data_IF_431567576736
#
_entry.id   IF_431567576736
#
_cell.length_a   1.000
_cell.length_b   1.000
_cell.length_c   1.000
_cell.angle_alpha   90.00
_cell.angle_beta   90.00
_cell.angle_gamma   90.00
#
_symmetry.space_group_name_H-M   'P 1'
#
loop_
_entity.id
_entity.type
_entity.pdbx_description
1 polymer ?
#
# COMPACT_ATOMS: atom_id res chain seq x y z
N UNK A 1 -7.92 -21.28 -18.47
CA UNK A 1 -8.53 -19.70 -18.70
C UNK A 1 -7.83 -18.65 -17.97
N UNK A 2 -6.74 -18.17 -18.26
CA UNK A 2 -6.06 -16.99 -17.30
C UNK A 2 -7.19 -15.95 -16.84
N UNK A 3 -8.42 -15.58 -17.53
CA UNK A 3 -9.32 -14.74 -17.48
C UNK A 3 -10.45 -14.87 -16.24
N UNK A 4 -10.72 -16.28 -15.21
CA UNK A 4 -11.15 -16.79 -14.45
C UNK A 4 -10.38 -16.24 -13.56
N UNK A 5 -9.22 -16.49 -12.88
CA UNK A 5 -8.69 -15.97 -12.19
C UNK A 5 -8.44 -14.66 -11.98
N UNK A 6 -8.10 -13.67 -12.29
CA UNK A 6 -8.70 -12.26 -12.88
C UNK A 6 -10.28 -11.63 -12.09
N UNK A 7 -10.78 -12.06 -12.74
CA UNK A 7 -12.66 -12.46 -12.00
C UNK A 7 -12.95 -12.74 -10.68
N UNK A 8 -12.06 -13.67 -10.49
CA UNK A 8 -11.99 -13.87 -8.90
C UNK A 8 -11.77 -12.68 -7.86
N UNK A 9 -10.22 -12.49 -8.24
CA UNK A 9 -9.38 -11.51 -7.86
C UNK A 9 -10.19 -10.12 -7.44
N UNK A 10 -10.63 -9.74 -8.42
CA UNK A 10 -11.73 -8.24 -8.75
C UNK A 10 -12.98 -8.44 -7.85
N UNK A 11 -13.21 -9.96 -7.94
CA UNK A 11 -14.88 -10.02 -6.61
C UNK A 11 -14.29 -10.08 -5.48
N UNK A 12 -13.30 -10.66 -5.19
CA UNK A 12 -12.81 -10.37 -3.90
C UNK A 12 -12.40 -9.24 -2.97
N UNK A 13 -11.91 -8.45 -3.76
CA UNK A 13 -10.94 -7.23 -4.15
C UNK A 13 -12.56 -6.36 -3.59
N UNK A 14 -13.59 -6.64 -4.35
CA UNK A 14 -15.05 -5.76 -4.08
C UNK A 14 -15.38 -6.15 -2.87
N UNK A 15 -15.65 -7.35 -2.66
CA UNK A 15 -15.92 -8.64 -1.53
C UNK A 15 -15.41 -7.73 -0.27
N UNK A 16 -14.22 -7.63 0.11
CA UNK A 16 -13.09 -7.22 1.14
C UNK A 16 -13.61 -5.82 1.47
N UNK A 17 -13.74 -5.30 0.38
CA UNK A 17 -14.34 -3.64 0.27
C UNK A 17 -15.25 -3.25 1.27
N UNK A 18 -16.44 -4.38 1.30
CA UNK A 18 -17.63 -4.37 1.73
C UNK A 18 -17.92 -5.01 3.19
N UNK A 19 -16.95 -5.83 3.17
CA UNK A 19 -16.42 -7.03 4.63
C UNK A 19 -15.75 -6.15 6.17
N UNK A 20 -15.38 -5.47 5.40
CA UNK A 20 -14.53 -4.15 6.47
C UNK A 20 -15.49 -3.16 7.08
N UNK A 21 -16.80 -2.98 6.37
CA UNK A 21 -17.79 -1.96 6.96
C UNK A 21 -18.56 -3.27 8.07
N UNK A 22 -18.13 -4.50 7.97
CA UNK A 22 -19.51 -5.36 8.91
C UNK A 22 -18.36 -5.74 10.16
N UNK A 23 -17.76 -6.11 10.02
CA UNK A 23 -16.64 -6.26 11.32
C UNK A 23 -16.43 -5.59 11.95
N UNK A 24 -17.15 -3.98 12.27
CA UNK A 24 -16.49 -3.25 13.21
C UNK A 24 -18.09 -2.78 13.87
N UNK A 25 -19.28 -2.87 13.56
CA UNK A 25 -20.69 -2.88 13.85
C UNK A 25 -21.43 -3.05 15.00
N UNK A 26 -20.74 -4.94 15.29
CA UNK A 26 -21.46 -5.38 16.11
C UNK A 26 -20.57 -5.46 17.37
N UNK A 27 -19.36 -4.70 17.89
CA UNK A 27 -18.77 -4.19 19.18
C UNK A 27 -19.63 -3.07 20.18
N UNK A 28 -20.47 -3.60 20.62
CA UNK A 28 -21.09 -2.58 22.39
C UNK A 28 -22.00 -3.30 22.92
N UNK A 29 -21.87 -4.23 23.88
CA UNK A 29 -23.08 -4.16 25.19
C UNK A 29 -22.51 -4.89 26.03
N UNK A 30 -22.39 -3.88 27.40
CA UNK A 30 -21.69 -4.60 28.37
C UNK A 30 -22.57 -5.54 29.12
N UNK A 31 -21.84 -6.18 30.10
CA UNK A 31 -22.55 -7.45 30.65
C UNK A 31 -21.32 -7.99 32.05
N UNK A 32 -21.45 -7.70 32.93
CA UNK A 32 -20.43 -7.85 34.14
C UNK A 32 -20.50 -9.75 33.82
N UNK A 33 -19.10 -10.00 34.88
CA UNK A 33 -18.85 -11.52 34.83
C UNK A 33 -19.40 -12.45 35.75
N UNK A 34 -19.87 -13.45 35.44
CA UNK A 34 -20.49 -14.40 36.24
C UNK A 34 -19.23 -15.98 36.42
N UNK A 35 -18.63 -15.69 37.55
CA UNK A 35 -17.36 -17.24 37.45
C UNK A 35 -18.36 -18.29 37.58
N UNK A 36 -17.73 -19.76 37.39
CA UNK A 36 -17.96 -20.60 38.17
C UNK A 36 -16.98 -21.59 38.78
N UNK A 37 -17.82 -22.13 39.66
CA UNK A 37 -16.81 -22.75 40.93
C UNK A 37 -16.59 -23.77 39.80
N UNK A 38 -15.47 -25.25 41.31
CA UNK A 38 -15.37 -26.41 40.94
C UNK A 38 -15.40 -27.15 42.20
N UNK A 39 -15.31 -28.59 42.21
CA UNK A 39 -16.06 -29.47 42.17
C UNK A 39 -15.80 -29.96 43.41
N UNK A 40 -16.42 -31.32 43.60
CA UNK A 40 -16.15 -32.59 44.05
C UNK A 40 -17.00 -34.12 43.56
N UNK A 41 -16.96 -35.26 44.53
CA UNK A 41 -15.82 -36.02 44.01
C UNK A 41 -16.28 -37.71 43.38
N UNK A 42 -15.16 -38.53 43.16
CA UNK A 42 -15.17 -39.91 43.48
C UNK A 42 -15.53 -40.53 42.71
N UNK A 43 -15.62 -41.58 42.00
CA UNK A 43 -14.70 -43.05 42.39
C UNK A 43 -14.03 -43.91 41.44
N UNK A 44 -12.94 -44.48 41.31
CA UNK A 44 -11.92 -45.88 41.14
C UNK A 44 -12.24 -46.83 40.45
N UNK A 45 -11.86 -47.30 39.54
CA UNK A 45 -10.68 -48.91 40.13
C UNK A 45 -10.47 -49.27 38.65
N UNK A 46 -9.19 -48.74 38.60
CA UNK A 46 -8.15 -50.05 38.76
C UNK A 46 -7.59 -50.77 36.61
N UNK A 47 -6.76 -51.33 36.64
CA UNK A 47 -5.21 -52.23 37.09
C UNK A 47 -4.02 -52.01 36.09
N UNK A 48 -2.88 -52.02 36.26
CA UNK A 48 -1.75 -51.83 35.51
C UNK A 48 -1.46 -53.52 35.68
N UNK A 49 -0.52 -54.23 34.64
CA UNK A 49 0.65 -53.73 33.88
C UNK A 49 1.50 -54.20 32.49
N UNK A 50 2.58 -54.05 32.34
CA UNK A 50 4.07 -54.37 31.34
C UNK A 50 3.58 -54.84 29.76
N UNK A 51 4.62 -55.05 29.07
CA UNK A 51 6.21 -54.85 28.99
C UNK A 51 6.56 -54.27 27.94
N UNK A 52 7.99 -53.89 27.95
CA UNK A 52 9.24 -53.32 27.25
C UNK A 52 10.10 -54.47 26.34
N UNK A 53 10.96 -54.28 25.76
CA UNK A 53 11.99 -53.18 24.81
C UNK A 53 12.61 -54.49 23.68
N UNK A 54 13.18 -53.96 22.56
CA UNK A 54 14.11 -54.03 22.18
C UNK A 54 14.31 -54.28 20.76
N UNK A 55 15.59 -53.69 20.31
CA UNK A 55 16.17 -53.75 18.57
C UNK A 55 17.23 -52.64 18.10
N UNK A 56 18.31 -52.77 18.77
CA UNK A 56 19.63 -52.46 18.21
C UNK A 56 20.45 -53.38 17.45
N UNK A 57 21.66 -53.07 16.33
CA UNK A 57 22.30 -53.49 15.90
C UNK A 57 23.14 -53.50 14.30
N UNK A 58 23.88 -52.78 14.15
CA UNK A 58 24.53 -53.20 14.02
C UNK A 58 25.56 -54.04 12.61
N UNK A 59 26.20 -53.53 11.52
CA UNK A 59 26.54 -54.47 10.30
C UNK A 59 27.89 -53.56 9.50
N UNK A 60 28.98 -54.03 9.69
CA UNK A 60 30.08 -53.92 8.91
C UNK A 60 30.89 -54.59 7.72
N UNK A 61 30.67 -54.28 6.52
CA UNK A 61 31.77 -55.00 5.68
C UNK A 61 31.63 -54.34 4.18
N UNK A 62 32.83 -53.39 3.52
CA UNK A 62 33.41 -53.91 3.11
C UNK A 62 33.29 -54.22 1.53
N UNK A 63 33.62 -53.50 0.15
CA UNK A 63 34.13 -54.09 -1.03
C UNK A 63 34.44 -52.89 -2.23
N UNK A 64 35.92 -52.85 -2.40
CA UNK A 64 36.96 -52.77 -3.57
C UNK A 64 36.57 -51.85 -4.58
N UNK A 65 37.71 -50.99 -4.75
CA UNK A 65 38.72 -50.19 -5.43
C UNK A 65 38.18 -50.87 -7.21
N UNK A 66 37.55 -49.63 -8.20
CA UNK A 66 37.81 -49.70 -9.49
C UNK A 66 37.97 -48.41 -10.37
N UNK A 67 37.98 -48.28 -11.29
CA UNK A 67 38.79 -47.14 -11.72
C UNK A 67 37.86 -45.74 -12.06
N UNK A 68 38.81 -44.99 -12.28
CA UNK A 68 38.10 -43.77 -12.71
C UNK A 68 38.28 -43.80 -14.71
N UNK A 69 37.16 -43.24 -15.48
CA UNK A 69 37.31 -42.70 -16.52
C UNK A 69 37.82 -41.14 -16.70
N UNK A 70 38.80 -40.59 -16.72
CA UNK A 70 39.10 -39.40 -16.80
C UNK A 70 37.77 -38.90 -18.16
N UNK A 71 37.08 -37.81 -18.27
CA UNK A 71 36.38 -37.42 -19.63
C UNK A 71 36.98 -35.53 -19.57
N UNK A 72 37.39 -35.10 -20.28
CA UNK A 72 38.24 -34.36 -21.02
C UNK A 72 36.87 -33.31 -21.24
N UNK A 73 36.95 -32.08 -21.20
CA UNK A 73 36.47 -30.97 -21.94
C UNK A 73 35.50 -31.04 -22.75
N UNK A 74 34.53 -30.21 -22.51
CA UNK A 74 33.31 -29.92 -23.44
C UNK A 74 32.55 -28.57 -23.58
N UNK A 75 32.06 -27.04 -23.69
CA UNK A 75 31.41 -26.68 -23.55
C UNK A 75 30.71 -26.22 -22.94
N UNK A 76 31.01 -24.65 -22.79
CA UNK A 76 30.83 -23.41 -21.99
C UNK A 76 29.63 -23.20 -22.59
N UNK A 77 28.44 -23.10 -22.21
CA UNK A 77 27.11 -22.81 -22.56
C UNK A 77 27.33 -21.04 -22.64
N UNK A 78 27.93 -20.37 -23.78
CA UNK A 78 27.43 -18.87 -23.80
C UNK A 78 25.69 -18.58 -23.89
N UNK A 79 25.24 -18.45 -22.99
CA UNK A 79 23.72 -17.42 -22.92
C UNK A 79 24.27 -16.06 -23.29
N UNK A 80 23.26 -15.96 -24.64
CA UNK A 80 23.39 -14.57 -24.88
C UNK A 80 22.45 -13.54 -23.89
N UNK A 81 22.99 -12.30 -23.44
CA UNK A 81 22.00 -12.02 -22.80
C UNK A 81 20.96 -11.25 -23.66
N UNK A 82 19.52 -11.93 -23.25
CA UNK A 82 18.09 -11.07 -23.91
C UNK A 82 18.56 -9.50 -23.64
N UNK A 83 18.40 -8.79 -25.01
CA UNK A 83 18.03 -7.57 -25.01
C UNK A 83 17.06 -7.24 -23.66
N UNK A 84 17.02 -6.22 -23.08
CA UNK A 84 16.30 -5.43 -22.25
C UNK A 84 14.55 -4.52 -22.97
N UNK A 85 13.86 -5.21 -22.98
CA UNK A 85 13.08 -3.89 -23.68
C UNK A 85 12.98 -2.59 -23.51
N UNK A 86 13.47 -1.47 -24.41
CA UNK A 86 13.50 -0.30 -24.43
C UNK A 86 12.75 0.01 -24.25
N UNK A 87 12.32 0.60 -22.90
CA UNK A 87 10.61 1.86 -22.59
C UNK A 87 10.65 2.55 -23.86
N UNK A 88 9.89 2.71 -24.50
CA UNK A 88 10.05 4.66 -25.42
C UNK A 88 10.32 5.45 -24.18
N UNK A 89 11.06 6.65 -24.88
CA UNK A 89 11.26 8.04 -24.04
C UNK A 89 9.84 8.69 -23.74
N UNK A 90 9.63 8.80 -22.46
CA UNK A 90 8.81 9.43 -21.69
C UNK A 90 8.69 10.99 -22.60
N UNK A 91 7.98 10.99 -23.43
CA UNK A 91 7.31 12.23 -24.36
C UNK A 91 7.21 13.33 -23.07
N UNK A 92 7.97 14.48 -23.61
CA UNK A 92 7.84 15.61 -22.73
C UNK A 92 6.47 16.32 -22.98
N UNK A 93 6.28 16.76 -21.36
CA UNK A 93 4.76 17.08 -21.31
C UNK A 93 4.34 18.68 -22.29
N UNK A 94 3.57 17.83 -23.07
CA UNK A 94 2.54 18.77 -24.02
C UNK A 94 2.25 20.09 -23.36
N UNK A 95 2.17 20.48 -22.25
CA UNK A 95 1.55 21.11 -21.50
C UNK A 95 1.92 22.23 -21.35
N UNK A 96 2.35 23.67 -21.00
CA UNK A 96 3.33 24.05 -20.39
C UNK A 96 2.56 23.89 -18.36
N UNK A 97 3.81 23.85 -18.17
CA UNK A 97 3.75 23.13 -16.66
C UNK A 97 3.87 24.24 -15.58
N UNK A 98 2.82 24.43 -14.84
CA UNK A 98 2.73 24.80 -13.71
C UNK A 98 4.06 24.68 -12.95
N UNK A 99 5.46 25.42 -12.70
CA UNK A 99 6.90 25.30 -12.24
C UNK A 99 6.63 25.16 -10.86
N UNK A 100 5.30 25.34 -9.87
CA UNK A 100 4.89 25.67 -8.37
C UNK A 100 5.07 23.98 -8.17
N UNK A 101 3.80 23.06 -8.23
CA UNK A 101 3.82 22.31 -8.34
C UNK A 101 4.76 21.06 -8.48
N UNK A 102 5.49 20.03 -7.14
CA UNK A 102 6.82 19.42 -8.13
C UNK A 102 5.98 17.35 -7.39
N UNK A 103 4.82 17.61 -6.68
CA UNK A 103 4.64 15.73 -6.43
C UNK A 103 3.01 16.55 -5.28
N UNK A 104 2.44 15.23 -6.12
CA UNK A 104 1.04 14.79 -5.31
C UNK A 104 0.96 13.96 -4.19
N UNK A 105 0.74 13.73 -3.03
CA UNK A 105 0.04 12.94 -1.54
C UNK A 105 -1.17 12.81 -1.71
N UNK A 106 -1.77 11.51 -1.71
CA UNK A 106 -2.96 11.22 -1.42
C UNK A 106 -3.22 9.99 -0.55
N UNK A 107 -3.91 10.39 0.26
CA UNK A 107 -4.12 9.40 1.95
C UNK A 107 -6.18 9.34 1.55
N UNK A 108 -6.08 7.41 1.90
CA UNK A 108 -7.73 7.11 2.07
C UNK A 108 -8.09 5.71 2.55
N UNK A 109 -8.93 5.45 3.10
CA UNK A 109 -9.05 4.16 3.78
C UNK A 109 -10.60 3.73 3.16
N UNK A 110 -11.15 3.58 4.34
CA UNK A 110 -12.76 2.48 3.49
C UNK A 110 -13.33 3.41 2.51
N UNK A 111 -13.73 2.23 1.69
CA UNK A 111 -14.59 3.05 0.33
C UNK A 111 -13.04 4.07 -0.86
N UNK A 112 -11.89 3.81 0.39
CA UNK A 112 -10.45 4.07 -1.06
C UNK A 112 -10.29 3.69 -2.06
N UNK A 113 -10.58 2.54 -2.38
CA UNK A 113 -9.91 2.27 -3.99
C UNK A 113 -11.14 2.57 -5.15
N UNK A 114 -12.22 2.91 -4.63
CA UNK A 114 -12.92 3.25 -5.68
C UNK A 114 -12.88 4.75 -5.94
N UNK A 115 -12.80 5.36 -4.81
CA UNK A 115 -12.49 7.18 -4.55
C UNK A 115 -11.53 6.90 -5.64
N UNK A 116 -9.98 6.17 -5.20
CA UNK A 116 -8.81 6.42 -6.04
C UNK A 116 -8.81 6.19 -7.57
N UNK A 117 -9.86 4.96 -7.88
CA UNK A 117 -10.13 4.75 -9.62
C UNK A 117 -10.30 6.00 -9.91
N UNK A 118 -11.45 6.66 -9.28
CA UNK A 118 -12.58 7.88 -9.85
C UNK A 118 -11.42 9.31 -9.94
N UNK A 119 -10.47 9.39 -8.99
CA UNK A 119 -9.67 10.09 -8.90
C UNK A 119 -8.93 10.10 -10.11
N UNK A 120 -8.09 9.05 -10.36
CA UNK A 120 -6.89 9.02 -10.92
C UNK A 120 -6.92 8.09 -12.47
N UNK A 121 -8.15 7.82 -13.03
CA UNK A 121 -8.90 7.69 -14.15
C UNK A 121 -8.79 8.82 -15.29
N UNK A 122 -8.99 9.92 -14.13
CA UNK A 122 -8.92 11.21 -14.99
C UNK A 122 -7.59 11.74 -15.53
N UNK A 123 -6.58 11.64 -14.82
CA UNK A 123 -5.05 11.84 -14.83
C UNK A 123 -4.54 11.31 -16.34
N UNK A 124 -4.37 12.50 -17.14
CA UNK A 124 -3.83 11.94 -18.59
C UNK A 124 -2.30 11.43 -18.26
N UNK A 125 -1.97 10.61 -19.24
CA UNK A 125 -0.55 10.01 -19.45
C UNK A 125 0.88 10.41 -19.09
N UNK A 126 0.19 11.87 -19.24
CA UNK A 126 2.05 12.88 -19.43
C UNK A 126 1.45 13.81 -18.13
N UNK A 127 1.15 13.29 -16.86
CA UNK A 127 1.25 14.33 -15.66
C UNK A 127 2.25 14.02 -15.47
N UNK A 128 2.54 15.82 -15.11
CA UNK A 128 3.83 16.15 -14.79
C UNK A 128 4.66 15.95 -13.57
N UNK A 129 3.87 15.50 -12.50
CA UNK A 129 4.71 15.03 -11.44
C UNK A 129 4.06 13.85 -10.92
N UNK A 130 5.00 13.08 -9.79
CA UNK A 130 4.63 11.68 -8.68
C UNK A 130 3.50 12.01 -8.47
N UNK A 131 2.69 10.93 -8.22
CA UNK A 131 1.75 10.93 -7.30
C UNK A 131 2.00 9.78 -6.35
N UNK A 132 2.19 9.67 -5.06
CA UNK A 132 2.05 9.30 -3.59
C UNK A 132 1.19 8.48 -3.29
N UNK A 133 0.64 7.48 -2.68
CA UNK A 133 -0.45 6.91 -2.57
C UNK A 133 -0.42 5.85 -0.93
N UNK A 134 -1.26 6.73 0.19
CA UNK A 134 -1.50 5.90 1.26
C UNK A 134 -2.94 5.51 0.86
N UNK A 135 -3.18 4.26 1.18
CA UNK A 135 -4.32 3.22 1.60
C UNK A 135 -3.96 2.31 2.33
N UNK A 136 -4.93 2.72 3.65
CA UNK A 136 -5.59 1.33 4.34
C UNK A 136 -6.32 0.58 4.08
N UNK A 137 -5.36 -0.27 3.61
CA UNK A 137 -6.47 -2.04 3.76
C UNK A 137 -5.45 -3.29 4.39
N UNK A 138 -6.06 -4.39 4.09
CA UNK A 138 -5.46 -5.24 4.88
C UNK A 138 -4.28 -5.60 3.97
N UNK A 139 -3.10 -6.07 4.83
CA UNK A 139 -1.49 -6.49 4.38
C UNK A 139 -1.88 -7.76 3.66
N UNK A 140 -1.49 -7.64 2.57
CA UNK A 140 -1.51 -8.74 1.24
C UNK A 140 -2.27 -8.07 0.45
N UNK A 141 -3.28 -7.16 0.43
CA UNK A 141 -3.65 -6.87 -0.67
C UNK A 141 -3.25 -5.16 -1.52
N UNK A 142 -2.35 -4.85 -1.05
CA UNK A 142 -1.84 -3.38 -2.07
C UNK A 142 -1.20 -4.06 -3.62
N UNK A 143 -0.14 -5.29 -3.79
CA UNK A 143 -0.19 -5.48 -4.62
C UNK A 143 -1.61 -5.69 -5.88
N UNK A 144 -2.52 -6.47 -5.32
CA UNK A 144 -3.33 -6.50 -6.34
C UNK A 144 -4.32 -5.16 -6.18
N UNK A 145 -4.47 -4.20 -5.43
CA UNK A 145 -4.63 -2.71 -5.58
C UNK A 145 -3.55 -2.15 -7.27
N UNK A 146 -2.75 -2.60 -6.38
CA UNK A 146 -1.51 -1.52 -7.98
C UNK A 146 -2.19 -2.15 -9.20
N UNK A 147 -1.93 -3.86 -9.28
CA UNK A 147 -2.46 -4.21 -10.29
C UNK A 147 -3.58 -3.91 -11.44
N UNK A 148 -4.60 -3.78 -10.20
CA UNK A 148 -6.35 -3.21 -10.67
C UNK A 148 -5.88 -1.78 -11.37
N UNK A 149 -5.66 -1.04 -10.50
CA UNK A 149 -5.23 0.48 -10.68
C UNK A 149 -4.48 0.89 -12.19
N UNK A 150 -3.14 -0.08 -12.41
CA UNK A 150 -2.45 0.02 -12.89
C UNK A 150 -2.96 -0.49 -14.74
N UNK A 151 -3.94 -0.98 -14.24
CA UNK A 151 -5.05 -1.71 -15.41
C UNK A 151 -5.76 -0.58 -15.74
N UNK A 152 -6.26 0.05 -14.91
CA UNK A 152 -7.82 1.20 -15.33
C UNK A 152 -7.45 2.53 -15.44
N UNK A 153 -6.19 2.65 -15.19
CA UNK A 153 -5.55 4.27 -15.32
C UNK A 153 -4.48 4.37 -16.48
N UNK A 154 -4.46 5.95 -16.87
CA UNK A 154 -3.54 5.92 -18.00
C UNK A 154 -2.06 6.45 -17.32
N UNK A 155 -2.10 5.99 -16.02
CA UNK A 155 -0.40 6.25 -15.45
C UNK A 155 -0.07 4.66 -14.83
N UNK A 156 0.98 4.50 -14.82
CA UNK A 156 1.76 2.94 -14.60
C UNK A 156 1.46 3.52 -13.11
N UNK A 157 0.87 2.27 -12.36
CA UNK A 157 0.31 2.21 -10.77
C UNK A 157 1.74 1.09 -10.48
N UNK A 158 2.61 2.00 -9.39
CA UNK A 158 3.65 1.05 -8.65
C UNK A 158 3.78 0.63 -7.24
N UNK A 159 3.49 -0.31 -6.48
CA UNK A 159 3.92 -0.43 -5.24
C UNK A 159 5.57 -0.31 -5.04
N UNK A 160 5.47 1.23 -3.86
CA UNK A 160 6.61 1.68 -4.09
C UNK A 160 7.69 0.59 -3.57
N UNK A 161 9.20 1.18 -3.66
CA UNK A 161 10.07 0.23 -3.48
C UNK A 161 11.30 1.16 -2.20
N UNK A 162 11.99 0.89 -1.94
CA UNK A 162 12.97 1.83 -0.36
C UNK A 162 14.21 1.90 -1.24
N UNK A 163 14.32 3.16 -0.84
CA UNK A 163 15.70 3.80 -2.45
C UNK A 163 15.61 3.96 -3.71
N UNK A 164 13.87 3.98 -4.13
CA UNK A 164 13.58 4.03 -5.42
C UNK A 164 13.37 5.84 -5.77
N UNK A 165 14.24 5.91 -6.67
CA UNK A 165 13.23 7.82 -7.19
C UNK A 165 12.05 7.74 -7.54
N UNK A 166 11.40 8.55 -7.42
CA UNK A 166 9.21 8.52 -7.68
C UNK A 166 10.21 9.66 -8.91
N UNK A 167 9.35 9.56 -10.06
CA UNK A 167 9.07 9.91 -11.34
C UNK A 167 8.09 10.38 -11.63
N UNK A 168 7.94 11.34 -12.75
CA UNK A 168 6.81 12.10 -12.99
C UNK A 168 5.86 10.89 -13.74
N UNK A 169 4.53 10.93 -13.89
CA UNK A 169 3.57 10.60 -14.28
C UNK A 169 3.54 9.11 -13.71
N UNK A 170 4.14 8.63 -12.51
CA UNK A 170 4.05 7.22 -12.05
C UNK A 170 2.97 7.34 -10.34
N UNK A 171 2.03 6.75 -10.65
CA UNK A 171 1.39 6.43 -9.20
C UNK A 171 2.24 5.32 -8.28
N UNK A 172 2.88 5.70 -6.94
CA UNK A 172 3.22 5.05 -6.12
C UNK A 172 2.10 4.90 -5.00
N UNK A 173 1.51 3.00 -4.68
CA UNK A 173 1.10 3.10 -3.23
C UNK A 173 2.07 2.78 -2.46
N UNK A 174 1.93 3.01 -1.43
CA UNK A 174 2.60 2.57 0.10
C UNK A 174 2.29 1.16 0.51
N UNK A 175 3.82 0.65 0.62
CA UNK A 175 3.75 -0.91 0.63
C UNK A 175 3.35 -1.09 1.96
N UNK A 176 2.79 -2.56 2.16
CA UNK A 176 2.18 -3.43 3.56
C UNK A 176 2.85 -2.79 4.34
N UNK A 177 2.96 -2.87 5.89
CA UNK A 177 3.31 -3.05 7.28
C UNK A 177 4.37 -1.46 6.68
N UNK A 178 4.90 -0.89 6.45
CA UNK A 178 5.84 -0.06 6.37
C UNK A 178 5.00 1.40 5.94
N UNK A 179 5.62 2.47 6.61
CA UNK A 179 5.52 3.77 6.19
C UNK A 179 6.16 4.10 5.06
N UNK A 180 5.05 5.38 3.71
CA UNK A 180 6.05 5.75 2.61
C UNK A 180 6.34 6.74 2.72
N UNK A 181 7.64 6.87 3.09
CA UNK A 181 7.92 8.60 3.03
C UNK A 181 8.61 9.39 1.88
N UNK A 182 8.54 10.56 1.32
CA UNK A 182 9.39 11.35 0.55
C UNK A 182 10.75 11.95 1.50
N UNK A 183 11.85 11.65 1.03
CA UNK A 183 13.05 12.45 1.33
C UNK A 183 13.34 13.03 -0.09
N UNK A 184 13.88 14.39 0.09
CA UNK A 184 14.53 15.45 -0.93
C UNK A 184 15.99 15.50 -0.30
N UNK A 185 16.46 14.42 -1.19
CA UNK A 185 17.79 14.63 -1.59
C UNK A 185 18.42 14.54 -2.59
N UNK A 186 19.64 15.77 -3.17
CA UNK A 186 19.90 16.35 -4.03
C UNK A 186 19.24 16.31 -5.53
N UNK A 187 18.04 16.11 -5.87
CA UNK A 187 17.10 16.17 -6.90
C UNK A 187 16.00 15.31 -7.05
N UNK A 188 15.64 13.99 -6.16
CA UNK A 188 15.34 13.02 -6.05
C UNK A 188 14.20 12.41 -4.94
N UNK A 189 12.95 12.10 -5.60
CA UNK A 189 12.26 11.73 -4.15
C UNK A 189 12.59 10.24 -4.16
N UNK A 190 13.25 10.66 -2.91
CA UNK A 190 13.63 8.90 -2.37
C UNK A 190 12.49 8.04 -1.25
N UNK A 191 11.82 6.96 -1.35
CA UNK A 191 10.98 6.45 -1.24
C UNK A 191 11.60 5.69 0.26
N UNK A 192 11.78 6.34 1.49
CA UNK A 192 11.85 5.43 2.62
C UNK A 192 10.83 4.41 3.07
N UNK A 193 10.89 3.76 3.43
CA UNK A 193 10.23 2.10 4.47
C UNK A 193 10.75 2.71 5.57
N UNK A 194 9.94 2.64 6.41
CA UNK A 194 10.15 3.31 8.19
C UNK A 194 8.98 2.58 8.98
N UNK A 195 9.84 1.52 9.98
CA UNK A 195 9.28 0.78 10.84
C UNK A 195 9.39 1.29 12.13
N UNK A 196 10.30 2.43 12.61
CA UNK A 196 10.44 3.33 13.57
C UNK A 196 8.97 4.29 14.00
N UNK A 197 9.04 4.34 15.06
CA UNK A 197 7.76 5.17 15.05
C UNK A 197 6.55 4.19 15.93
N UNK A 198 5.79 4.81 16.84
CA UNK A 198 4.87 4.17 17.61
C UNK A 198 3.56 4.42 17.24
N UNK A 199 3.63 4.76 15.30
CA UNK A 199 1.84 4.15 14.90
C UNK A 199 1.33 3.28 15.20
N UNK A 200 0.00 3.40 15.36
CA UNK A 200 -0.56 2.16 15.27
C UNK A 200 -1.07 1.30 14.04
N UNK A 201 -1.11 2.40 13.23
CA UNK A 201 -1.37 2.29 11.38
C UNK A 201 -0.18 1.98 10.79
N UNK A 202 0.11 1.03 9.92
CA UNK A 202 0.99 1.02 8.50
C UNK A 202 0.32 0.71 7.44
N UNK A 203 0.54 1.21 6.55
CA UNK A 203 1.02 2.37 6.73
C UNK A 203 0.34 3.28 6.69
N UNK A 204 0.70 4.83 7.54
CA UNK A 204 0.08 5.77 7.78
C UNK A 204 0.09 6.74 7.13
N UNK A 205 -0.95 7.47 6.68
CA UNK A 205 -0.90 8.85 6.15
C UNK A 205 -0.55 10.00 6.29
N UNK A 206 -0.13 10.22 7.61
CA UNK A 206 0.03 11.25 8.45
C UNK A 206 1.84 11.57 8.13
N UNK A 207 2.37 10.34 8.67
CA UNK A 207 3.49 9.79 7.76
C UNK A 207 4.31 10.74 6.56
N UNK A 208 3.42 10.00 5.78
CA UNK A 208 3.41 10.05 3.79
C UNK A 208 3.38 12.02 3.75
N UNK A 209 2.27 12.52 4.82
CA UNK A 209 1.85 13.72 4.46
C UNK A 209 3.43 14.55 4.84
N UNK A 210 3.56 14.78 6.34
CA UNK A 210 4.82 15.33 6.84
C UNK A 210 5.74 15.33 5.91
N UNK A 211 6.46 13.75 5.76
CA UNK A 211 7.65 13.87 4.70
C UNK A 211 7.68 14.99 3.74
N UNK A 212 6.44 14.86 3.25
CA UNK A 212 6.02 15.70 1.82
C UNK A 212 5.96 17.34 2.26
N UNK A 213 5.42 17.21 3.08
CA UNK A 213 5.28 18.97 3.79
C UNK A 213 6.90 19.33 4.13
N UNK A 214 7.59 18.91 4.75
CA UNK A 214 9.08 18.96 4.75
C UNK A 214 9.65 19.12 3.76
N UNK A 215 9.99 18.09 2.50
CA UNK A 215 10.42 18.10 1.43
C UNK A 215 10.07 19.15 0.41
N UNK A 216 8.82 19.55 0.54
CA UNK A 216 8.49 19.95 -0.35
C UNK A 216 7.48 21.44 -0.02
N UNK A 217 6.67 21.71 0.77
CA UNK A 217 6.68 22.56 1.58
C UNK A 217 5.14 23.32 0.43
N UNK A 218 5.45 24.63 -0.40
CA UNK A 218 4.52 25.06 -1.21
C UNK A 218 4.26 24.37 -2.41
N UNK A 219 5.42 23.46 -2.66
CA UNK A 219 5.47 22.60 -3.95
C UNK A 219 4.64 21.64 -3.96
N UNK A 220 4.08 20.97 -3.13
CA UNK A 220 3.41 20.11 -2.73
C UNK A 220 1.63 20.41 -3.00
N UNK A 221 0.86 19.05 -3.35
CA UNK A 221 -0.19 18.94 -3.22
C UNK A 221 -0.57 17.81 -1.91
N UNK A 222 -1.51 18.21 -1.49
CA UNK A 222 -1.90 16.84 -0.66
C UNK A 222 -3.59 16.61 -0.91
N UNK A 223 -4.34 15.69 -0.76
CA UNK A 223 -5.36 15.23 -1.10
C UNK A 223 -6.10 14.33 -0.16
N UNK A 224 -6.84 14.54 0.77
CA UNK A 224 -7.66 13.77 1.70
C UNK A 224 -8.58 12.90 1.41
N UNK A 225 -8.90 11.12 1.37
CA UNK A 225 -10.00 10.98 0.61
C UNK A 225 -10.82 10.41 1.86
N UNK A 226 -12.08 9.81 1.39
CA UNK A 226 -12.92 8.95 2.38
C UNK A 226 -12.36 7.70 3.27
N UNK A 227 -13.06 7.57 4.38
CA UNK A 227 -12.05 6.92 5.06
C UNK A 227 -12.33 7.05 6.61
N UNK A 228 -12.14 6.05 7.47
CA UNK A 228 -12.40 6.19 9.02
C UNK A 228 -11.02 6.79 9.48
N UNK A 229 -11.72 7.53 10.81
CA UNK A 229 -10.61 7.59 11.76
C UNK A 229 -10.14 9.62 10.93
N UNK A 230 -8.97 9.51 12.22
CA UNK A 230 -8.46 10.77 11.71
C UNK A 230 -6.98 10.63 11.34
N UNK A 231 -6.05 9.75 10.73
CA UNK A 231 -4.73 9.52 9.99
C UNK A 231 -4.85 10.60 8.94
N UNK A 232 -3.85 11.20 8.43
CA UNK A 232 -3.70 12.13 7.36
C UNK A 232 -4.10 13.43 7.57
N UNK A 233 -5.06 13.64 8.58
CA UNK A 233 -5.54 14.80 9.27
C UNK A 233 -4.52 15.53 9.44
N UNK A 234 -3.59 14.87 10.57
CA UNK A 234 -2.39 16.13 11.21
C UNK A 234 -1.12 16.68 10.58
N UNK A 235 -0.52 15.67 9.27
CA UNK A 235 0.02 15.45 8.45
C UNK A 235 -0.38 16.13 6.85
N UNK A 236 -1.94 16.18 6.94
CA UNK A 236 -2.58 17.13 5.85
C UNK A 236 -2.59 19.03 6.22
N UNK A 237 -2.34 18.84 7.78
CA UNK A 237 -2.35 20.06 8.58
C UNK A 237 -0.97 20.80 8.34
N UNK A 238 0.05 19.94 8.35
CA UNK A 238 1.40 20.00 8.30
C UNK A 238 2.21 20.24 7.02
N UNK A 239 1.21 19.77 6.12
CA UNK A 239 1.39 20.72 4.61
C UNK A 239 0.66 21.36 4.20
N UNK A 240 -0.27 22.16 5.02
CA UNK A 240 -0.86 22.95 4.90
C UNK A 240 -0.08 24.19 5.31
N UNK A 241 0.16 23.88 6.86
CA UNK A 241 1.27 24.91 7.50
C UNK A 241 2.83 25.45 6.48
N UNK A 242 2.90 24.44 5.97
CA UNK A 242 4.04 24.56 4.98
C UNK A 242 3.68 25.07 3.70
N UNK A 243 2.38 25.87 3.51
CA UNK A 243 2.33 26.33 1.74
C UNK A 243 1.43 25.61 1.26
N UNK A 244 1.56 24.18 1.61
CA UNK A 244 0.81 23.04 0.18
C UNK A 244 -0.55 23.92 -0.18
N UNK A 245 -1.03 23.43 -1.02
CA UNK A 245 -2.53 23.01 -1.39
C UNK A 245 -2.82 22.00 -1.06
N UNK A 246 -4.16 22.31 -0.25
CA UNK A 246 -4.59 20.68 0.35
C UNK A 246 -6.56 20.38 0.10
N UNK A 247 -6.93 19.59 -0.38
CA UNK A 247 -7.70 19.05 -0.62
C UNK A 247 -8.24 17.99 0.18
N UNK A 248 -9.53 18.06 0.62
CA UNK A 248 -10.85 16.93 1.29
C UNK A 248 -11.94 16.61 -0.01
N UNK A 249 -12.18 15.18 -0.07
CA UNK A 249 -12.72 14.94 -0.29
C UNK A 249 -14.24 15.31 -0.04
N UNK A 250 -15.39 15.69 -0.60
CA UNK A 250 -16.76 16.29 0.32
C UNK A 250 -17.76 15.28 1.11
N UNK A 251 -18.49 15.53 1.77
CA UNK A 251 -19.22 14.49 2.50
C UNK A 251 -20.26 13.68 1.60
N UNK A 252 -20.90 14.65 0.52
CA UNK A 252 -21.98 13.59 -0.31
C UNK A 252 -21.15 12.25 -1.53
N UNK A 253 -19.56 12.72 -1.59
CA UNK A 253 -19.37 11.51 -1.92
C UNK A 253 -19.01 10.71 -1.68
N UNK A 254 -18.65 10.92 -0.38
CA UNK A 254 -17.41 9.99 1.02
C UNK A 254 -18.61 8.65 1.33
N UNK A 255 -17.94 7.18 0.85
CA UNK A 255 -18.28 6.39 1.47
C UNK A 255 -18.72 6.31 3.13
N UNK A 256 -17.43 6.73 3.80
CA UNK A 256 -17.09 7.25 5.36
C UNK A 256 -16.72 8.63 5.22
N UNK A 257 -16.88 9.41 5.75
CA UNK A 257 -16.75 11.03 5.58
C UNK A 257 -16.06 11.25 7.31
N UNK A 258 -15.21 10.10 7.49
CA UNK A 258 -14.11 10.35 8.53
C UNK A 258 -13.08 11.39 8.48
N UNK A 259 -11.57 10.57 7.83
CA UNK A 259 -10.51 11.34 7.77
C UNK A 259 -10.95 12.76 6.99
N UNK A 260 -11.73 13.27 5.59
CA UNK A 260 -12.19 14.54 5.26
C UNK A 260 -12.70 15.31 6.39
N UNK A 261 -13.78 14.73 7.32
CA UNK A 261 -14.34 15.35 8.56
C UNK A 261 -12.99 16.57 9.41
N UNK A 262 -12.17 15.22 9.76
CA UNK A 262 -11.38 15.80 11.04
C UNK A 262 -10.22 16.57 10.00
N UNK A 263 -9.93 16.90 9.10
CA UNK A 263 -9.19 17.21 8.27
C UNK A 263 -9.66 18.82 8.06
N UNK A 264 -11.09 18.88 7.34
CA UNK A 264 -11.58 19.96 7.61
C UNK A 264 -11.59 20.86 8.83
N UNK A 265 -11.87 20.15 9.82
CA UNK A 265 -12.41 20.63 11.17
C UNK A 265 -11.39 21.23 11.87
N UNK A 266 -10.12 20.86 11.80
CA UNK A 266 -8.48 21.00 12.07
C UNK A 266 -7.98 22.67 11.61
N UNK A 267 -9.06 22.70 10.19
CA UNK A 267 -8.36 23.91 8.98
C UNK A 267 -7.15 23.18 8.15
N UNK A 268 -6.74 21.94 8.15
CA UNK A 268 -5.98 21.26 6.93
C UNK A 268 -6.03 21.39 5.82
N UNK A 269 -7.17 22.06 4.92
CA UNK A 269 -7.84 21.80 4.07
C UNK A 269 -8.49 23.37 3.17
N UNK A 270 -7.79 23.45 2.18
CA UNK A 270 -7.80 25.04 1.49
C UNK A 270 -9.27 24.55 0.25
N UNK A 271 -9.16 23.04 0.04
CA UNK A 271 -10.34 23.03 -1.15
C UNK A 271 -11.35 22.04 -0.49
N UNK A 272 -12.45 21.65 -0.22
CA UNK A 272 -13.30 20.76 -0.49
C UNK A 272 -14.44 20.24 -1.63
N UNK A 273 -14.06 19.29 -2.36
CA UNK A 273 -14.60 18.62 -3.92
C UNK A 273 -15.37 17.59 -3.78
N UNK A 274 -15.99 17.41 -4.29
CA UNK A 274 -17.05 15.82 -5.30
C UNK A 274 -15.52 15.26 -5.81
N UNK A 275 -15.22 13.66 -5.31
CA UNK A 275 -14.37 12.95 -5.90
C UNK A 275 -13.96 13.16 -7.61
N UNK A 276 -15.02 13.12 -7.93
CA UNK A 276 -15.09 13.27 -9.38
C UNK A 276 -14.64 14.46 -10.20
N UNK A 277 -14.12 15.71 -9.51
CA UNK A 277 -13.69 16.69 -9.73
C UNK A 277 -12.03 16.62 -9.25
N UNK A 278 -11.98 15.82 -8.11
CA UNK A 278 -10.50 15.96 -7.49
C UNK A 278 -9.67 15.75 -9.05
N UNK A 279 -10.11 14.76 -9.84
CA UNK A 279 -8.77 14.03 -10.69
C UNK A 279 -8.52 15.59 -11.58
N UNK A 280 -10.06 15.85 -12.03
CA UNK A 280 -9.61 17.36 -12.84
C UNK A 280 -9.07 18.59 -12.59
N UNK A 281 -9.41 18.82 -10.60
CA UNK A 281 -8.63 19.78 -10.36
C UNK A 281 -7.56 19.60 -10.18
N UNK A 282 -6.77 18.30 -10.18
CA UNK A 282 -5.01 18.34 -10.09
C UNK A 282 -4.42 18.32 -11.31
N UNK A 283 -4.95 18.19 -12.41
CA UNK A 283 -4.58 18.62 -13.56
C UNK A 283 -4.58 19.64 -13.98
N UNK A 284 -5.47 20.54 -13.55
CA UNK A 284 -5.71 22.12 -13.30
C UNK A 284 -4.57 22.86 -12.87
N UNK A 285 -4.34 22.60 -12.27
CA UNK A 285 -3.16 22.49 -10.96
C UNK A 285 -1.87 22.67 -11.17
N UNK A 286 -1.43 21.46 -11.83
CA UNK A 286 -0.04 21.46 -12.85
C UNK A 286 -0.11 21.92 -14.23
N UNK A 287 -1.09 21.97 -14.65
CA UNK A 287 -0.94 22.67 -16.08
C UNK A 287 -1.30 24.18 -16.34
N UNK A 288 -0.71 24.78 -16.38
CA UNK A 288 -0.76 26.82 -16.87
C UNK A 288 -2.29 26.79 -18.06
N UNK A 289 -2.83 27.19 -17.95
CA UNK A 289 -3.96 27.31 -18.67
C UNK A 289 -3.69 28.25 -20.46
#
# INVERSE_FOLDING_TARGET
SWGNKQAELVARAKLLAQVSVVTHLHGRHKALPLTPAKPPPGSRFGIDPELRPGGSKTGRSSDTLGPHPSISNGARLQTKPLARPTLPPVSEPRFPLNPLYRVVAIASSTGGPLALLKVLRDIPANFPAPILVVQHIASGFIAGLAEWLDHECKLPVRVARDGQRATAGVIYLAPDDVHLLCNRNRGDFLLQTDNSGGERIRPAADMLFRSVAESYGPRAIGVILTGMGRDGADGLKDMRGAGAYTIAQDEATSAIFGMPKVAISIGAVSEVLAVDEVGQRLVNLLTLS
#
